data_IF_539686566248
#
_entry.id   IF_539686566248
#
_cell.length_a   1.000
_cell.length_b   1.000
_cell.length_c   1.000
_cell.angle_alpha   90.00
_cell.angle_beta   90.00
_cell.angle_gamma   90.00
#
_symmetry.space_group_name_H-M   'P 1'
#
loop_
_entity.id
_entity.type
_entity.pdbx_description
1 polymer ?
#
# COMPACT_ATOMS: atom_id res chain seq x y z
N UNK A 1 -24.37 16.60 19.63
CA UNK A 1 -23.47 16.24 18.87
C UNK A 1 -22.40 15.03 19.33
N UNK A 2 -21.86 13.65 18.39
CA UNK A 2 -21.36 12.34 18.82
C UNK A 2 -19.75 12.82 18.82
N UNK A 3 -19.11 13.96 18.26
CA UNK A 3 -17.68 14.44 18.52
C UNK A 3 -17.20 14.99 18.56
N UNK A 4 -16.12 15.15 19.54
CA UNK A 4 -15.33 16.05 20.10
C UNK A 4 -15.14 17.44 19.17
N UNK A 5 -15.60 18.68 19.79
CA UNK A 5 -15.68 20.15 19.14
C UNK A 5 -14.28 20.11 18.71
N UNK A 6 -13.86 20.81 17.28
CA UNK A 6 -12.95 21.42 17.21
C UNK A 6 -12.34 22.88 18.65
N UNK A 7 -10.70 22.85 18.21
CA UNK A 7 -9.95 23.36 19.54
C UNK A 7 -10.39 22.54 20.67
N UNK A 8 -11.10 21.38 20.85
CA UNK A 8 -11.08 20.42 22.30
C UNK A 8 -10.11 20.10 22.63
N UNK A 9 -8.87 20.23 23.86
CA UNK A 9 -7.66 19.80 24.12
C UNK A 9 -7.65 18.40 24.53
N UNK A 10 -7.03 17.17 23.95
CA UNK A 10 -6.55 16.31 24.98
C UNK A 10 -5.04 16.35 25.93
N UNK A 11 -5.04 15.29 26.99
CA UNK A 11 -3.44 14.99 27.62
C UNK A 11 -2.98 16.51 27.96
N UNK A 12 -4.09 16.86 28.53
CA UNK A 12 -3.83 18.26 29.44
C UNK A 12 -2.84 19.28 28.48
N UNK A 13 -3.69 19.31 27.17
CA UNK A 13 -2.81 20.22 26.41
C UNK A 13 -2.03 19.78 25.12
N UNK A 14 -1.49 18.84 24.98
CA UNK A 14 -0.78 18.01 23.85
C UNK A 14 -1.08 17.92 23.26
N UNK A 15 -2.82 17.63 22.91
CA UNK A 15 -3.14 17.29 21.51
C UNK A 15 -4.28 18.33 21.23
N UNK A 16 -4.39 19.07 20.26
CA UNK A 16 -5.48 20.06 20.01
C UNK A 16 -6.00 19.27 18.87
N UNK A 17 -7.39 18.93 18.74
CA UNK A 17 -8.40 18.40 18.19
C UNK A 17 -8.67 19.18 16.83
N UNK A 18 -8.61 19.10 15.73
CA UNK A 18 -8.53 20.06 14.22
C UNK A 18 -10.28 19.80 13.88
N UNK A 19 -10.63 18.50 13.70
CA UNK A 19 -11.65 18.00 12.80
C UNK A 19 -11.65 16.49 12.89
N UNK A 20 -12.86 16.17 12.24
CA UNK A 20 -12.90 14.85 11.92
C UNK A 20 -12.82 14.68 10.84
N UNK A 21 -12.11 13.37 10.71
CA UNK A 21 -11.46 12.63 9.32
C UNK A 21 -12.64 11.64 9.28
N UNK A 22 -13.03 10.60 10.32
CA UNK A 22 -14.27 9.92 9.93
C UNK A 22 -14.81 9.30 11.13
N UNK A 23 -15.81 8.35 11.04
CA UNK A 23 -16.13 7.86 12.49
C UNK A 23 -16.96 6.71 11.81
N UNK A 24 -16.73 5.61 12.59
CA UNK A 24 -17.23 4.31 11.75
C UNK A 24 -17.68 3.20 13.05
N UNK A 25 -18.48 2.13 12.68
CA UNK A 25 -18.63 1.80 14.35
C UNK A 25 -18.36 1.03 15.50
N UNK A 26 -16.89 1.49 15.94
CA UNK A 26 -16.21 1.38 16.71
C UNK A 26 -15.84 2.64 17.12
N UNK A 27 -15.43 3.87 16.31
CA UNK A 27 -14.77 4.29 17.06
C UNK A 27 -14.58 6.12 16.01
N UNK A 28 -14.21 7.08 16.50
CA UNK A 28 -14.47 8.04 15.89
C UNK A 28 -12.89 8.45 15.42
N UNK A 29 -12.26 9.00 14.60
CA UNK A 29 -10.82 9.46 14.06
C UNK A 29 -11.24 10.97 13.78
N UNK A 30 -9.91 11.47 14.49
CA UNK A 30 -9.73 12.96 14.01
C UNK A 30 -7.82 13.31 13.70
N UNK A 31 -8.28 14.26 12.89
CA UNK A 31 -7.50 15.24 12.41
C UNK A 31 -7.02 16.07 13.98
N UNK A 32 -5.61 16.04 14.49
CA UNK A 32 -4.98 16.89 15.91
C UNK A 32 -4.03 17.81 15.12
N UNK A 33 -3.77 18.57 16.24
CA UNK A 33 -2.43 19.26 16.08
C UNK A 33 -1.33 18.45 17.42
N UNK A 34 -0.49 17.98 17.56
CA UNK A 34 0.97 17.78 18.87
C UNK A 34 1.12 19.38 18.85
N UNK A 35 0.96 20.03 19.71
CA UNK A 35 0.86 21.64 20.36
C UNK A 35 2.02 21.71 20.49
N UNK A 36 2.98 20.62 21.12
CA UNK A 36 4.28 21.41 21.27
C UNK A 36 5.45 21.39 19.90
N UNK A 37 4.69 20.30 18.53
CA UNK A 37 5.80 20.15 17.73
C UNK A 37 5.07 21.09 16.61
N UNK A 38 3.87 21.30 16.58
CA UNK A 38 3.39 21.66 15.58
C UNK A 38 2.61 20.86 14.47
N UNK A 39 3.14 19.11 15.08
CA UNK A 39 2.79 18.50 13.88
C UNK A 39 1.41 18.12 14.07
N UNK A 40 1.09 17.42 12.75
CA UNK A 40 -0.17 16.88 12.47
C UNK A 40 -0.22 15.75 12.81
N UNK A 41 -1.49 14.55 13.22
CA UNK A 41 -1.63 13.35 13.78
C UNK A 41 -2.81 12.93 13.73
N UNK A 42 -3.36 11.76 13.38
CA UNK A 42 -4.40 11.43 13.45
C UNK A 42 -5.00 10.61 14.82
N UNK A 43 -6.33 11.00 15.63
CA UNK A 43 -6.20 10.81 16.86
C UNK A 43 -7.47 9.28 16.96
N UNK A 44 -7.71 8.05 17.37
CA UNK A 44 -8.87 7.14 17.36
C UNK A 44 -9.57 7.33 18.57
N UNK A 45 -10.89 7.77 18.51
CA UNK A 45 -11.10 7.45 20.17
C UNK A 45 -12.20 6.30 20.29
N UNK A 46 -12.37 5.43 20.70
CA UNK A 46 -13.18 3.98 20.90
C UNK A 46 -14.75 5.10 21.51
N UNK A 47 -15.54 5.17 20.44
CA UNK A 47 -16.60 5.82 20.37
C UNK A 47 -17.78 4.49 19.64
N UNK A 48 -18.83 3.81 20.43
CA UNK A 48 -20.08 2.75 20.21
C UNK A 48 -21.14 3.41 20.26
N UNK A 49 -21.48 4.32 19.25
CA UNK A 49 -22.58 5.01 19.10
C UNK A 49 -23.05 4.93 17.49
N UNK A 50 -23.91 4.29 17.20
CA UNK A 50 -24.29 4.26 15.90
C UNK A 50 -25.94 3.52 16.15
N UNK A 51 -26.26 3.79 15.14
CA UNK A 51 -27.89 3.31 14.75
C UNK A 51 -28.50 1.90 15.00
N UNK A 52 -28.91 1.65 16.15
CA UNK A 52 -29.85 0.34 16.38
C UNK A 52 -29.43 -0.23 17.98
N UNK A 53 -27.72 0.15 18.64
CA UNK A 53 -27.13 -0.23 19.83
C UNK A 53 -26.29 0.24 20.44
N UNK A 54 -26.05 1.53 20.71
CA UNK A 54 -25.90 2.46 21.32
C UNK A 54 -25.09 1.90 22.74
N UNK A 55 -24.24 1.73 22.46
CA UNK A 55 -23.58 1.34 24.13
C UNK A 55 -23.28 2.44 24.63
N UNK A 56 -22.61 3.77 24.55
CA UNK A 56 -21.58 4.70 24.75
C UNK A 56 -22.68 6.00 24.32
N UNK A 57 -23.01 7.19 25.08
CA UNK A 57 -23.40 8.39 24.91
C UNK A 57 -22.52 9.42 24.92
N UNK A 58 -22.24 10.89 24.39
CA UNK A 58 -21.39 11.66 24.60
C UNK A 58 -22.40 12.65 25.28
N UNK A 59 -21.54 13.22 26.35
CA UNK A 59 -22.17 14.49 27.06
C UNK A 59 -20.93 15.77 27.52
N UNK A 60 -20.79 17.00 26.77
CA UNK A 60 -19.84 17.87 26.73
C UNK A 60 -18.81 16.46 25.70
N UNK A 61 -17.15 16.74 26.29
CA UNK A 61 -16.30 16.04 25.70
C UNK A 61 -15.73 14.60 26.70
N UNK A 62 -17.25 14.23 27.61
CA UNK A 62 -17.24 12.84 28.16
C UNK A 62 -18.25 12.05 27.38
N UNK A 63 -17.55 10.73 27.29
CA UNK A 63 -18.46 9.02 27.14
C UNK A 63 -18.69 8.73 27.66
N UNK A 64 -19.89 8.42 28.06
CA UNK A 64 -20.64 7.85 28.87
C UNK A 64 -21.61 6.67 28.72
N UNK A 65 -21.54 5.87 29.38
CA UNK A 65 -22.23 4.55 29.07
C UNK A 65 -23.86 4.84 29.16
N UNK A 66 -24.36 3.83 28.75
CA UNK A 66 -26.30 4.64 28.17
C UNK A 66 -26.79 3.90 29.15
N UNK A 67 -26.83 2.94 29.93
CA UNK A 67 -26.90 2.17 30.79
C UNK A 67 -25.66 0.95 31.82
N UNK A 68 -26.33 0.36 32.64
CA UNK A 68 -25.30 0.11 33.87
C UNK A 68 -24.94 -1.84 33.13
N UNK A 69 -25.77 -2.07 32.40
CA UNK A 69 -25.93 -3.52 31.70
C UNK A 69 -24.69 -3.52 30.24
N UNK A 70 -24.56 -2.30 29.64
CA UNK A 70 -23.06 -1.96 28.78
C UNK A 70 -21.75 -1.75 29.38
N UNK A 71 -21.61 -1.25 31.10
CA UNK A 71 -20.28 -0.97 31.51
C UNK A 71 -19.67 -2.05 31.59
N UNK A 72 -20.42 -3.18 31.47
CA UNK A 72 -19.29 -4.39 31.32
C UNK A 72 -18.66 -4.64 30.08
N UNK A 73 -19.68 -4.51 28.59
CA UNK A 73 -19.37 -4.82 27.21
C UNK A 73 -18.56 -3.37 27.05
N UNK A 74 -18.63 -2.47 27.61
CA UNK A 74 -17.59 -0.78 27.02
C UNK A 74 -16.76 -1.36 27.52
N UNK A 75 -16.11 -1.49 28.97
CA UNK A 75 -14.72 -2.07 29.41
C UNK A 75 -14.24 -2.79 28.82
N UNK A 76 -14.64 -4.20 28.26
CA UNK A 76 -14.31 -5.07 27.60
C UNK A 76 -13.90 -4.11 26.25
N UNK A 77 -14.36 -3.73 25.95
CA UNK A 77 -14.20 -3.04 24.63
C UNK A 77 -12.94 -2.11 24.60
N UNK A 78 -13.11 -1.26 25.70
CA UNK A 78 -11.76 -0.50 26.19
C UNK A 78 -10.67 -1.35 26.25
N UNK A 79 -10.51 -2.47 27.07
CA UNK A 79 -9.13 -3.44 27.28
C UNK A 79 -8.51 -3.73 25.91
N UNK A 80 -10.02 -4.23 24.80
CA UNK A 80 -9.29 -4.59 23.74
C UNK A 80 -8.32 -3.49 22.72
N UNK A 81 -9.37 -2.29 22.84
CA UNK A 81 -8.65 -1.06 22.45
C UNK A 81 -7.54 -0.92 22.33
N UNK A 82 -6.92 -1.08 23.88
CA UNK A 82 -5.34 -0.77 24.42
C UNK A 82 -4.89 -1.45 23.93
N UNK A 83 -5.12 -2.57 23.81
CA UNK A 83 -4.09 -3.82 23.55
C UNK A 83 -3.56 -3.97 22.37
N UNK A 84 -4.89 -3.82 21.31
CA UNK A 84 -4.86 -3.31 19.94
C UNK A 84 -3.65 -1.84 19.58
N UNK A 85 -3.89 -1.30 20.36
CA UNK A 85 -2.84 0.04 20.18
C UNK A 85 -1.41 -0.37 20.32
N UNK A 86 -1.12 -1.17 21.41
CA UNK A 86 0.04 -1.46 22.03
C UNK A 86 0.79 -2.33 21.18
N UNK A 87 -0.31 -3.10 20.55
CA UNK A 87 0.13 -3.77 19.33
C UNK A 87 1.12 -3.07 18.01
N UNK A 88 0.06 -2.76 17.40
CA UNK A 88 0.76 -1.77 16.57
C UNK A 88 1.72 -0.54 16.98
N UNK A 89 1.61 -0.49 17.86
CA UNK A 89 2.78 0.50 18.14
C UNK A 89 4.20 -0.15 18.36
N UNK A 90 4.18 -1.42 18.32
CA UNK A 90 5.16 -2.24 18.00
C UNK A 90 5.52 -3.01 16.00
N UNK A 91 4.31 -2.63 15.60
CA UNK A 91 4.39 -2.67 14.12
C UNK A 91 5.35 -1.08 13.86
N UNK A 92 6.57 -1.75 13.12
CA UNK A 92 7.19 -0.99 12.43
C UNK A 92 7.51 -1.20 10.98
N UNK A 93 6.74 -1.08 9.68
CA UNK A 93 7.18 -0.45 8.76
C UNK A 93 6.75 0.13 7.99
N UNK A 94 6.94 1.10 6.68
CA UNK A 94 6.93 2.21 6.28
C UNK A 94 5.21 2.23 5.32
N UNK A 95 4.77 1.35 5.06
CA UNK A 95 3.68 1.34 4.55
C UNK A 95 2.61 0.58 5.50
N UNK A 96 2.79 0.62 6.77
CA UNK A 96 1.66 0.71 7.67
C UNK A 96 1.75 1.89 9.02
N UNK A 97 0.40 2.72 9.06
CA UNK A 97 0.73 3.46 10.03
C UNK A 97 1.37 3.10 11.01
N UNK A 98 1.92 4.40 11.25
CA UNK A 98 2.50 4.02 13.00
C UNK A 98 1.64 4.69 14.33
N UNK A 99 1.34 3.81 15.06
CA UNK A 99 0.58 3.94 16.31
C UNK A 99 1.95 4.67 17.68
N UNK A 100 2.13 5.88 18.30
CA UNK A 100 2.69 6.50 19.23
C UNK A 100 2.30 6.30 20.48
N UNK A 101 1.08 6.43 20.49
CA UNK A 101 0.93 6.53 22.35
C UNK A 101 -0.58 6.34 22.57
N UNK A 102 -1.21 5.56 23.61
CA UNK A 102 -2.24 4.99 23.69
C UNK A 102 -2.57 5.87 25.26
N UNK A 103 -3.95 6.36 25.43
CA UNK A 103 -3.92 6.92 26.50
C UNK A 103 -5.71 7.16 26.80
N UNK A 104 -5.75 7.40 28.23
CA UNK A 104 -7.18 7.29 28.60
C UNK A 104 -7.79 8.70 29.36
N UNK A 105 -9.18 9.12 28.94
CA UNK A 105 -9.72 10.07 28.83
C UNK A 105 -10.94 10.58 28.68
N UNK A 106 -11.49 11.62 28.80
CA UNK A 106 -12.97 11.61 28.81
C UNK A 106 -13.89 10.64 28.83
N UNK A 107 -14.02 9.71 30.08
CA UNK A 107 -14.57 8.80 30.19
C UNK A 107 -14.38 7.33 28.82
N UNK A 108 -13.70 7.59 27.82
CA UNK A 108 -13.04 6.22 27.16
C UNK A 108 -11.55 6.49 26.76
N UNK A 109 -11.05 5.70 25.66
CA UNK A 109 -9.85 5.76 25.33
C UNK A 109 -9.29 6.56 24.11
N UNK A 110 -8.04 7.00 23.89
CA UNK A 110 -7.20 6.99 22.47
C UNK A 110 -6.58 6.61 22.01
N UNK A 111 -6.09 6.53 20.93
CA UNK A 111 -4.42 6.13 20.40
C UNK A 111 -4.33 7.10 19.57
N UNK A 112 -2.91 7.73 19.42
CA UNK A 112 -2.03 8.36 18.33
C UNK A 112 -2.04 7.72 17.46
N UNK A 113 -1.71 8.43 16.08
CA UNK A 113 -1.17 7.49 15.10
C UNK A 113 -0.53 8.63 14.45
N UNK A 114 -0.18 8.25 12.97
CA UNK A 114 0.54 8.86 11.70
C UNK A 114 -0.89 9.62 11.02
N UNK A 115 -0.76 10.90 10.93
CA UNK A 115 -2.00 11.33 9.96
C UNK A 115 -1.19 11.09 8.64
N UNK A 116 -1.63 10.51 7.45
CA UNK A 116 -1.59 10.23 5.95
C UNK A 116 -1.92 11.40 5.06
N UNK A 117 -1.31 12.66 5.11
CA UNK A 117 -1.67 13.63 3.93
C UNK A 117 -2.22 13.14 2.72
N UNK A 118 -3.22 12.42 2.16
CA UNK A 118 -3.69 11.44 1.14
C UNK A 118 -5.41 11.81 1.06
N UNK A 119 -5.54 10.51 0.30
CA UNK A 119 -7.02 9.83 0.14
C UNK A 119 -7.30 8.45 -0.01
N UNK A 120 -8.22 8.03 0.70
CA UNK A 120 -8.23 5.99 0.31
C UNK A 120 -8.03 5.81 -0.80
N UNK A 121 -8.07 4.42 -0.94
CA UNK A 121 -8.14 3.74 -2.31
C UNK A 121 -9.27 4.23 -2.86
N UNK A 122 -10.65 4.19 -2.17
CA UNK A 122 -11.86 3.91 -2.34
C UNK A 122 -12.01 5.61 -2.79
N UNK A 123 -11.63 6.81 -2.31
CA UNK A 123 -11.52 8.04 -2.47
C UNK A 123 -11.09 8.20 -3.78
N UNK A 124 -9.71 7.80 -4.14
CA UNK A 124 -9.26 7.61 -5.30
C UNK A 124 -10.21 7.01 -6.87
N UNK A 125 -10.26 5.66 -6.20
CA UNK A 125 -11.25 5.52 -7.08
C UNK A 125 -12.52 6.05 -7.68
N UNK A 126 -13.05 6.14 -6.91
CA UNK A 126 -14.35 7.07 -7.32
C UNK A 126 -14.21 8.21 -7.94
N UNK A 127 -12.96 8.79 -7.56
CA UNK A 127 -12.65 9.84 -8.45
C UNK A 127 -11.90 9.76 -9.59
N UNK A 128 -11.02 8.82 -9.67
CA UNK A 128 -10.69 8.65 -11.08
C UNK A 128 -11.05 7.70 -11.77
N UNK A 129 -11.71 6.80 -11.46
CA UNK A 129 -12.92 4.98 -12.03
C UNK A 129 -11.47 4.09 -12.00
N UNK A 130 -11.27 3.76 -13.21
CA UNK A 130 -10.41 2.17 -12.89
C UNK A 130 -9.18 2.61 -12.25
N UNK A 131 -8.47 1.93 -11.71
CA UNK A 131 -7.22 2.03 -11.57
C UNK A 131 -6.08 1.35 -13.01
N UNK A 132 -4.99 1.93 -13.01
CA UNK A 132 -4.62 0.92 -13.98
C UNK A 132 -3.47 -0.34 -13.77
N UNK A 133 -3.31 -1.21 -14.15
CA UNK A 133 -2.99 -2.41 -13.79
C UNK A 133 -1.78 -2.41 -13.12
N UNK A 134 -0.50 -1.84 -13.80
CA UNK A 134 0.66 -1.09 -13.59
C UNK A 134 0.61 -0.51 -11.85
N UNK A 135 -0.34 0.30 -11.68
CA UNK A 135 -0.34 1.26 -10.69
C UNK A 135 -0.87 0.03 -9.30
N UNK A 136 -2.20 -0.68 -9.74
CA UNK A 136 -2.43 -1.87 -8.98
C UNK A 136 -1.64 -2.35 -8.35
N UNK A 137 -1.04 -3.09 -9.26
CA UNK A 137 0.45 -3.89 -9.06
C UNK A 137 1.53 -3.96 -8.28
N UNK A 138 2.07 -2.28 -8.31
CA UNK A 138 2.95 -1.25 -7.49
C UNK A 138 1.93 -1.30 -5.94
N UNK A 139 0.91 -0.52 -6.00
CA UNK A 139 0.71 -0.86 -4.29
C UNK A 139 0.90 -2.35 -3.85
N UNK A 140 -0.15 -2.88 -4.33
CA UNK A 140 0.53 -4.50 -3.74
C UNK A 140 1.69 -4.95 -3.59
N UNK A 141 3.03 -4.50 -4.37
CA UNK A 141 4.48 -4.50 -3.57
C UNK A 141 4.66 -4.13 -2.82
N UNK A 142 4.31 -2.85 -2.48
CA UNK A 142 4.50 -1.56 -1.33
C UNK A 142 3.70 -2.83 -0.15
N UNK A 143 2.16 -2.92 -0.14
CA UNK A 143 1.59 -4.05 1.00
C UNK A 143 2.08 -5.11 1.16
N UNK A 144 2.99 -5.97 0.52
CA UNK A 144 3.45 -7.79 0.38
C UNK A 144 4.00 -7.63 1.79
N UNK A 145 5.04 -6.94 1.85
CA UNK A 145 6.03 -6.62 2.85
C UNK A 145 5.50 -5.94 4.15
N UNK A 146 4.99 -5.17 4.09
CA UNK A 146 3.77 -4.82 5.51
C UNK A 146 2.97 -5.87 5.87
N UNK A 147 2.10 -6.24 5.26
CA UNK A 147 1.33 -7.61 6.02
C UNK A 147 2.54 -9.02 6.21
N UNK A 148 4.13 -9.17 5.65
CA UNK A 148 4.81 -9.64 6.24
C UNK A 148 5.21 -9.40 7.54
N UNK A 149 5.00 -7.97 7.51
CA UNK A 149 6.19 -7.92 9.33
C UNK A 149 4.91 -8.25 10.40
N UNK A 150 3.29 -7.51 9.61
CA UNK A 150 2.10 -7.84 10.72
C UNK A 150 2.20 -9.39 11.25
N UNK A 151 2.16 -9.96 9.73
CA UNK A 151 1.85 -11.76 10.64
C UNK A 151 3.20 -12.14 10.69
N UNK A 152 4.40 -11.87 10.64
CA UNK A 152 5.27 -12.31 11.82
C UNK A 152 5.19 -12.45 13.22
N UNK A 153 4.40 -11.22 13.20
CA UNK A 153 4.25 -11.22 14.79
C UNK A 153 2.89 -11.75 15.33
N UNK A 154 2.23 -12.72 14.32
CA UNK A 154 0.61 -12.93 14.34
C UNK A 154 -0.35 -12.04 14.36
N UNK A 155 0.08 -10.90 13.97
CA UNK A 155 -1.08 -9.80 13.55
C UNK A 155 -1.71 -9.85 12.35
N UNK A 156 -2.89 -10.04 12.09
CA UNK A 156 -3.87 -10.03 11.16
C UNK A 156 -4.79 -9.25 10.98
N UNK A 157 -4.91 -8.14 9.57
CA UNK A 157 -5.48 -7.28 9.24
C UNK A 157 -7.27 -7.48 9.59
N UNK A 158 -7.60 -8.23 8.86
CA UNK A 158 -8.78 -8.78 8.84
C UNK A 158 -10.19 -8.22 8.17
N UNK A 159 -9.50 -6.61 8.14
CA UNK A 159 -10.57 -5.84 6.95
C UNK A 159 -9.96 -4.96 6.39
N UNK A 160 -9.41 -5.51 4.62
CA UNK A 160 -8.35 -5.08 4.23
C UNK A 160 -9.41 -5.00 2.85
N UNK A 161 -9.51 -3.74 2.48
CA UNK A 161 -10.81 -3.17 1.32
C UNK A 161 -9.69 -1.77 1.35
N UNK A 162 -10.32 -1.13 -0.21
CA UNK A 162 -9.81 0.57 -0.62
C UNK A 162 -9.69 1.45 0.58
N UNK A 163 -11.63 1.29 1.46
CA UNK A 163 -11.21 2.01 2.49
C UNK A 163 -9.95 2.23 3.27
N UNK A 164 -9.33 1.00 3.51
CA UNK A 164 -8.26 0.82 4.69
C UNK A 164 -7.25 1.12 3.91
N UNK A 165 -6.86 1.26 2.97
CA UNK A 165 -5.67 1.89 2.19
C UNK A 165 -5.70 2.65 1.97
N UNK A 166 -4.44 4.26 2.44
CA UNK A 166 -4.50 5.60 2.19
C UNK A 166 -3.37 5.44 1.05
N UNK A 167 -3.39 6.59 0.69
CA UNK A 167 -2.34 6.50 -0.91
C UNK A 167 -2.09 8.04 -0.83
N UNK A 168 -0.65 8.76 -0.54
CA UNK A 168 -0.01 10.03 -0.17
C UNK A 168 0.21 10.45 -1.84
N UNK A 169 0.52 11.79 -1.85
CA UNK A 169 0.84 12.33 -3.63
C UNK A 169 1.74 12.06 -3.89
N UNK A 170 2.65 11.08 -3.53
CA UNK A 170 4.35 10.35 -4.23
C UNK A 170 3.56 9.20 -4.18
N UNK A 171 2.52 8.59 -4.63
CA UNK A 171 2.24 6.73 -4.45
C UNK A 171 2.22 6.15 -3.86
N UNK A 172 2.91 6.85 -2.63
CA UNK A 172 3.32 5.74 -1.15
C UNK A 172 1.37 5.05 -0.96
N UNK A 173 1.62 3.70 -0.66
CA UNK A 173 0.36 3.24 0.19
C UNK A 173 0.96 3.14 1.82
N UNK A 174 -0.41 2.79 2.51
CA UNK A 174 0.09 2.54 3.83
C UNK A 174 -1.51 1.96 4.38
N UNK A 175 -1.47 0.97 4.83
CA UNK A 175 -2.35 0.27 5.81
C UNK A 175 -2.67 0.65 7.13
N UNK A 176 -4.07 1.38 7.02
CA UNK A 176 -4.50 2.09 8.09
C UNK A 176 -6.27 0.75 8.95
N UNK A 177 -6.13 1.02 10.10
CA UNK A 177 -7.34 0.54 10.81
C UNK A 177 -7.43 -1.05 10.90
N UNK A 178 -6.36 -1.32 11.63
CA UNK A 178 -6.63 -2.72 12.12
C UNK A 178 -7.68 -3.11 13.02
N UNK A 179 -8.93 -2.71 13.42
CA UNK A 179 -9.74 -2.53 14.21
C UNK A 179 -10.45 -3.84 14.36
N UNK A 180 -10.38 -4.95 12.76
CA UNK A 180 -11.31 -6.23 13.14
C UNK A 180 -10.21 -6.84 13.50
N UNK A 181 -8.81 -7.13 14.09
CA UNK A 181 -8.16 -8.30 14.33
C UNK A 181 -8.35 -7.33 16.10
N UNK A 182 -9.51 -6.87 16.71
CA UNK A 182 -9.89 -7.16 18.01
C UNK A 182 -10.90 -7.94 18.21
N UNK A 183 -10.81 -8.83 17.20
CA UNK A 183 -12.27 -10.02 17.53
C UNK A 183 -11.43 -11.43 17.80
N UNK A 184 -10.66 -11.58 17.53
CA UNK A 184 -9.99 -12.65 17.56
C UNK A 184 -9.12 -13.74 19.45
N UNK A 185 -9.78 -12.61 20.54
CA UNK A 185 -8.89 -13.39 21.52
C UNK A 185 -10.08 -14.43 22.14
N UNK A 186 -9.20 -15.75 23.04
CA UNK A 186 -9.64 -17.13 22.99
C UNK A 186 -11.19 -16.88 24.28
N UNK A 187 -11.69 -15.53 24.87
CA UNK A 187 -12.41 -15.22 25.61
C UNK A 187 -13.47 -14.45 25.91
N UNK A 188 -13.99 -14.29 24.94
CA UNK A 188 -14.92 -12.88 24.49
C UNK A 188 -16.31 -13.85 23.72
N UNK A 189 -17.67 -13.24 24.52
CA UNK A 189 -18.31 -13.33 23.76
C UNK A 189 -19.01 -12.37 22.04
N UNK A 190 -18.30 -13.40 21.25
CA UNK A 190 -17.77 -12.51 20.13
C UNK A 190 -19.01 -12.41 18.98
N UNK A 191 -19.81 -13.26 18.99
CA UNK A 191 -21.15 -13.64 18.16
C UNK A 191 -21.52 -12.75 17.41
N UNK A 192 -21.59 -11.33 18.05
CA UNK A 192 -22.98 -10.58 17.22
C UNK A 192 -21.68 -9.56 17.14
N UNK A 193 -20.76 -9.34 16.83
CA UNK A 193 -20.03 -8.13 16.56
C UNK A 193 -19.44 -8.34 15.37
N UNK A 194 -18.67 -9.39 15.01
CA UNK A 194 -18.23 -10.04 13.95
C UNK A 194 -19.10 -9.89 13.14
N UNK A 195 -20.03 -10.06 12.59
CA UNK A 195 -21.06 -10.44 11.85
C UNK A 195 -21.98 -9.40 11.53
N UNK A 196 -21.67 -8.05 11.88
CA UNK A 196 -21.70 -6.94 11.71
C UNK A 196 -20.79 -6.14 10.98
N UNK A 197 -19.36 -6.40 11.04
CA UNK A 197 -18.51 -5.53 10.41
C UNK A 197 -17.87 -6.20 9.10
N UNK A 198 -18.04 -7.05 8.11
CA UNK A 198 -17.90 -8.02 7.38
C UNK A 198 -18.18 -7.03 6.19
N UNK A 199 -17.70 -6.35 5.52
CA UNK A 199 -17.40 -5.87 4.08
C UNK A 199 -17.85 -6.61 2.81
N UNK A 200 -19.31 -6.76 2.38
CA UNK A 200 -19.08 -7.54 1.50
C UNK A 200 -18.29 -7.73 0.53
N UNK A 201 -18.14 -9.07 -0.29
CA UNK A 201 -17.30 -9.11 -1.05
C UNK A 201 -15.74 -9.41 -0.73
N UNK A 202 -15.32 -8.32 0.49
CA UNK A 202 -14.03 -8.35 1.27
C UNK A 202 -13.98 -9.98 1.97
N UNK A 203 -14.50 -10.17 2.61
CA UNK A 203 -15.16 -11.05 4.01
C UNK A 203 -14.30 -12.41 2.80
N UNK A 204 -13.29 -13.38 3.94
CA UNK A 204 -13.18 -14.70 2.58
C UNK A 204 -14.36 -15.65 3.62
N UNK A 205 -14.54 -16.80 3.11
CA UNK A 205 -15.45 -17.89 3.68
C UNK A 205 -15.28 -18.11 5.07
N UNK A 206 -13.99 -18.47 5.73
CA UNK A 206 -13.96 -18.87 6.89
C UNK A 206 -14.19 -17.46 7.94
N UNK A 207 -14.09 -16.78 7.63
CA UNK A 207 -14.89 -15.02 8.64
C UNK A 207 -16.23 -15.30 8.47
N UNK A 208 -16.62 -15.61 7.47
CA UNK A 208 -18.07 -15.74 7.08
C UNK A 208 -18.64 -16.76 7.80
N UNK A 209 -17.94 -17.97 8.10
CA UNK A 209 -18.45 -19.05 9.18
C UNK A 209 -17.85 -18.50 10.34
N UNK A 210 -17.55 -17.80 10.78
CA UNK A 210 -17.51 -17.63 11.98
C UNK A 210 -18.77 -17.14 12.97
N UNK A 211 -19.93 -16.66 11.95
CA UNK A 211 -21.02 -16.17 12.67
C UNK A 211 -21.89 -17.52 12.86
N UNK A 212 -21.86 -18.59 12.14
CA UNK A 212 -22.44 -19.68 12.65
C UNK A 212 -21.92 -20.53 13.33
N UNK A 213 -20.77 -20.58 13.73
CA UNK A 213 -20.21 -21.99 14.49
C UNK A 213 -20.39 -21.54 15.85
N UNK A 214 -20.51 -22.85 16.52
CA UNK A 214 -20.66 -23.01 17.86
C UNK A 214 -19.46 -23.06 18.75
N UNK A 215 -18.22 -23.63 17.95
CA UNK A 215 -16.99 -23.17 18.65
C UNK A 215 -15.94 -22.33 18.11
N UNK A 216 -16.36 -21.23 18.54
CA UNK A 216 -15.23 -20.33 18.54
C UNK A 216 -13.45 -20.74 18.60
N UNK A 217 -13.15 -21.13 19.20
CA UNK A 217 -11.94 -21.46 19.66
C UNK A 217 -11.19 -22.34 18.65
N UNK A 218 -12.14 -23.31 17.90
CA UNK A 218 -12.05 -23.78 16.63
C UNK A 218 -11.51 -23.25 15.44
N UNK A 219 -13.19 -22.37 14.94
CA UNK A 219 -13.03 -21.22 14.36
C UNK A 219 -12.05 -20.49 13.99
N UNK A 220 -11.39 -19.83 15.50
CA UNK A 220 -10.21 -19.00 15.12
C UNK A 220 -8.64 -19.88 14.65
N UNK A 221 -8.61 -20.73 14.78
CA UNK A 221 -7.51 -21.37 13.94
C UNK A 221 -8.21 -21.84 12.71
N UNK A 222 -8.96 -21.11 11.95
CA UNK A 222 -9.42 -21.03 10.63
C UNK A 222 -8.57 -20.02 9.77
N UNK A 223 -8.31 -19.12 11.18
CA UNK A 223 -7.41 -17.43 10.10
C UNK A 223 -6.03 -17.77 10.31
N UNK A 224 -5.59 -17.04 8.91
CA UNK A 224 -4.35 -17.35 9.18
C UNK A 224 -3.79 -16.10 7.97
N UNK A 225 -2.80 -15.87 7.73
CA UNK A 225 -2.15 -14.95 6.78
C UNK A 225 -3.02 -15.17 4.94
N UNK A 226 -3.34 -16.23 4.66
CA UNK A 226 -4.41 -16.35 3.86
C UNK A 226 -5.33 -16.12 4.02
N UNK A 227 -6.16 -15.28 4.79
CA UNK A 227 -7.41 -14.47 4.89
C UNK A 227 -7.16 -12.84 4.68
N UNK A 228 -6.34 -12.65 5.03
CA UNK A 228 -5.47 -10.93 4.52
C UNK A 228 -5.26 -11.28 3.41
N UNK A 229 -4.61 -12.37 2.75
CA UNK A 229 -4.64 -12.80 1.23
C UNK A 229 -5.22 -12.50 0.43
N UNK A 230 -6.56 -13.26 0.71
CA UNK A 230 -7.97 -12.82 0.11
C UNK A 230 -8.34 -11.57 -0.26
N UNK A 231 -8.16 -11.32 0.99
CA UNK A 231 -9.12 -9.76 0.85
C UNK A 231 -8.24 -8.63 0.22
N UNK A 232 -6.97 -8.88 0.09
CA UNK A 232 -6.02 -8.37 0.07
C UNK A 232 -6.27 -8.76 -1.98
N UNK A 233 -6.19 -9.70 -2.59
CA UNK A 233 -6.62 -9.79 -3.61
C UNK A 233 -8.39 -8.99 -3.92
N UNK A 234 -9.38 -9.26 -3.50
CA UNK A 234 -10.70 -8.82 -3.64
C UNK A 234 -10.50 -7.28 -3.82
N UNK A 235 -9.91 -6.58 -2.66
CA UNK A 235 -9.37 -5.52 -3.05
C UNK A 235 -8.46 -4.85 -4.54
N UNK A 236 -7.37 -5.59 -4.60
CA UNK A 236 -7.42 -5.41 -6.01
C UNK A 236 -7.88 -5.68 -7.41
N UNK A 237 -9.10 -6.71 -7.68
CA UNK A 237 -9.91 -6.82 -8.04
C UNK A 237 -11.24 -5.24 -8.22
N UNK A 238 -11.07 -5.36 -7.22
CA UNK A 238 -12.46 -3.80 -7.02
C UNK A 238 -11.69 -2.64 -7.59
N UNK A 239 -10.15 -2.86 -7.42
CA UNK A 239 -9.68 -1.54 -7.90
C UNK A 239 -9.56 -1.70 -9.74
N UNK A 240 -9.49 -2.80 -10.36
CA UNK A 240 -9.85 -2.61 -11.66
C UNK A 240 -10.81 -2.89 -12.18
N UNK A 241 -11.83 -3.23 -11.73
CA UNK A 241 -13.24 -3.57 -12.10
C UNK A 241 -14.06 -2.68 -11.90
N UNK A 242 -13.85 -1.78 -10.59
CA UNK A 242 -15.10 -0.99 -9.94
C UNK A 242 -16.25 -1.99 -9.40
N UNK A 243 -16.01 -2.91 -9.61
CA UNK A 243 -16.99 -3.84 -9.05
C UNK A 243 -16.95 -4.57 -7.86
N UNK A 244 -17.68 -4.95 -7.13
CA UNK A 244 -18.13 -5.64 -5.96
C UNK A 244 -17.44 -7.23 -6.09
N UNK A 245 -16.82 -7.79 -5.76
CA UNK A 245 -15.96 -9.02 -5.58
C UNK A 245 -17.08 -9.58 -5.75
N UNK A 246 -16.42 -11.14 -6.40
CA UNK A 246 -17.70 -11.99 -6.21
C UNK A 246 -17.48 -12.91 -4.79
N UNK A 247 -18.81 -12.82 -3.92
CA UNK A 247 -19.06 -13.35 -2.64
C UNK A 247 -18.14 -14.81 -2.70
N UNK A 248 -18.19 -15.67 -1.63
CA UNK A 248 -17.53 -16.86 -1.46
C UNK A 248 -18.92 -18.23 -2.09
N UNK A 249 -19.82 -17.93 -1.99
CA UNK A 249 -21.05 -19.25 -2.38
C UNK A 249 -20.89 -19.25 -4.34
N UNK A 250 -20.24 -17.83 -4.81
CA UNK A 250 -20.56 -17.02 -5.55
C UNK A 250 -18.94 -18.23 -6.70
N UNK A 251 -18.10 -18.07 -5.40
CA UNK A 251 -17.08 -18.80 -5.81
C UNK A 251 -17.02 -19.71 -5.89
N UNK A 252 -17.71 -20.66 -5.04
CA UNK A 252 -17.83 -22.16 -4.71
C UNK A 252 -18.63 -22.73 -5.88
N UNK A 253 -19.44 -21.97 -6.75
CA UNK A 253 -20.33 -22.30 -7.63
C UNK A 253 -19.98 -22.77 -9.03
N UNK A 254 -18.95 -21.17 -9.56
CA UNK A 254 -18.85 -20.82 -10.68
C UNK A 254 -17.29 -21.22 -11.07
N UNK A 255 -16.84 -20.81 -9.98
CA UNK A 255 -15.20 -20.87 -9.75
C UNK A 255 -14.16 -19.43 -10.62
N UNK A 256 -13.65 -19.77 -11.65
CA UNK A 256 -12.74 -18.60 -12.02
C UNK A 256 -14.07 -17.93 -13.32
N UNK A 257 -15.08 -18.32 -13.18
CA UNK A 257 -15.80 -17.78 -14.25
C UNK A 257 -16.83 -16.65 -13.55
N UNK A 258 -16.52 -16.70 -11.99
CA UNK A 258 -17.66 -16.08 -11.00
C UNK A 258 -16.87 -14.38 -11.10
N UNK A 259 -15.25 -14.25 -11.60
CA UNK A 259 -14.83 -13.03 -11.95
C UNK A 259 -15.16 -12.62 -13.38
N UNK A 260 -15.10 -10.94 -13.48
CA UNK A 260 -15.35 -10.12 -15.11
C UNK A 260 -14.18 -8.90 -14.83
N UNK A 261 -12.89 -9.68 -15.60
CA UNK A 261 -12.27 -8.33 -15.68
C UNK A 261 -12.52 -7.79 -17.21
N UNK A 262 -11.84 -6.22 -17.24
CA UNK A 262 -11.47 -5.79 -18.44
C UNK A 262 -10.78 -6.17 -19.38
N UNK A 263 -10.99 -6.25 -20.56
CA UNK A 263 -9.85 -6.93 -21.64
C UNK A 263 -8.28 -6.71 -21.24
N UNK A 264 -8.09 -5.35 -21.23
CA UNK A 264 -6.64 -4.84 -20.66
C UNK A 264 -6.00 -5.41 -19.69
N UNK A 265 -7.01 -5.99 -19.01
CA UNK A 265 -5.89 -6.79 -17.95
C UNK A 265 -4.86 -8.24 -17.99
N UNK A 266 -3.80 -8.26 -17.76
CA UNK A 266 -2.94 -9.49 -18.37
C UNK A 266 -3.61 -10.24 -17.55
N UNK A 267 -3.34 -11.58 -18.19
CA UNK A 267 -3.58 -12.89 -17.85
C UNK A 267 -3.13 -13.42 -16.59
N UNK A 268 -1.91 -12.90 -16.34
CA UNK A 268 -1.08 -13.15 -14.79
C UNK A 268 -1.41 -12.21 -13.80
N UNK A 269 -2.23 -11.13 -14.13
CA UNK A 269 -2.81 -10.71 -13.01
C UNK A 269 -4.09 -11.42 -12.91
N UNK A 270 -5.15 -11.79 -13.68
CA UNK A 270 -6.34 -12.11 -13.49
C UNK A 270 -6.03 -13.57 -12.53
N UNK A 271 -4.81 -14.62 -13.05
CA UNK A 271 -5.09 -15.85 -12.71
C UNK A 271 -4.27 -15.15 -11.25
N UNK A 272 -3.65 -14.51 -10.50
CA UNK A 272 -2.98 -14.04 -9.53
C UNK A 272 -4.18 -13.64 -8.37
N UNK A 273 -4.86 -12.85 -9.06
CA UNK A 273 -5.82 -12.17 -7.94
C UNK A 273 -7.12 -13.95 -7.84
N UNK A 274 -7.75 -14.63 -8.80
CA UNK A 274 -8.23 -15.98 -8.62
C UNK A 274 -7.62 -16.50 -7.85
N UNK A 275 -6.20 -16.85 -7.95
CA UNK A 275 -5.52 -17.43 -7.13
C UNK A 275 -5.42 -16.96 -5.32
N UNK A 276 -5.55 -15.54 -5.24
CA UNK A 276 -5.35 -15.28 -3.49
C UNK A 276 -6.97 -15.20 -2.89
N UNK A 277 -7.54 -15.03 -4.01
CA UNK A 277 -9.60 -15.33 -3.81
C UNK A 277 -9.95 -17.08 -4.13
N UNK A 278 -9.13 -17.85 -4.48
CA UNK A 278 -9.40 -19.11 -3.64
C UNK A 278 -10.34 -19.42 -2.77
N UNK A 279 -11.87 -20.01 -2.83
CA UNK A 279 -12.55 -20.43 -1.43
C UNK A 279 -12.01 -21.30 -0.48
N UNK A 280 -11.66 -21.51 -0.78
CA UNK A 280 -10.62 -22.79 0.16
C UNK A 280 -9.54 -22.48 0.18
N UNK A 281 -8.94 -21.90 1.76
CA UNK A 281 -7.89 -21.40 2.23
C UNK A 281 -6.53 -22.32 1.98
N UNK A 282 -6.17 -23.35 1.94
CA UNK A 282 -5.26 -24.26 1.80
C UNK A 282 -4.57 -23.96 -0.10
N UNK A 283 -5.99 -23.48 -0.95
CA UNK A 283 -5.89 -23.60 -2.27
C UNK A 283 -4.80 -22.16 -2.26
N UNK A 284 -5.11 -21.17 -1.65
CA UNK A 284 -4.58 -19.63 -1.92
C UNK A 284 -2.87 -19.94 -1.41
N UNK A 285 -2.55 -18.69 -1.73
CA UNK A 285 -0.64 -18.42 -1.18
C UNK A 285 -1.06 -18.85 0.27
N UNK A 286 -0.31 -19.50 1.15
CA UNK A 286 -0.12 -19.48 2.38
C UNK A 286 0.60 -18.60 3.15
N UNK A 287 1.11 -17.84 2.62
CA UNK A 287 1.99 -16.77 3.03
C UNK A 287 2.25 -15.19 2.27
N UNK A 288 2.21 -14.33 1.96
CA UNK A 288 2.88 -12.61 0.89
C UNK A 288 4.33 -13.33 0.58
N UNK A 289 5.02 -14.13 0.76
CA UNK A 289 6.46 -14.56 0.26
C UNK A 289 6.02 -15.24 -0.89
N UNK A 290 5.04 -16.40 -1.26
CA UNK A 290 4.57 -16.67 -2.13
C UNK A 290 4.52 -16.11 -3.69
N UNK A 291 3.31 -15.03 -3.16
CA UNK A 291 2.85 -13.94 -4.31
C UNK A 291 4.41 -13.35 -4.30
N UNK A 292 5.10 -12.88 -3.68
CA UNK A 292 6.28 -11.63 -3.74
C UNK A 292 7.09 -12.76 -4.98
N UNK A 293 7.44 -13.79 -4.92
CA UNK A 293 8.36 -14.93 -5.66
C UNK A 293 7.42 -14.74 -7.28
N UNK A 294 6.36 -15.11 -6.97
CA UNK A 294 5.91 -14.99 -8.43
C UNK A 294 5.91 -13.66 -9.60
N UNK A 295 5.62 -12.82 -8.69
CA UNK A 295 5.49 -11.16 -8.94
C UNK A 295 7.47 -10.77 -9.74
N UNK A 296 7.76 -11.34 -8.72
CA UNK A 296 9.71 -11.20 -9.07
C UNK A 296 9.82 -12.08 -10.20
N UNK A 297 9.60 -13.57 -10.73
CA UNK A 297 9.67 -14.47 -11.85
C UNK A 297 9.11 -14.02 -12.95
N UNK A 298 7.36 -13.06 -12.46
CA UNK A 298 7.15 -12.59 -13.97
C UNK A 298 8.03 -11.14 -14.70
N UNK A 299 8.25 -10.33 -13.57
CA UNK A 299 9.20 -9.38 -13.89
C UNK A 299 10.80 -10.03 -14.83
N UNK A 300 11.23 -11.15 -14.13
CA UNK A 300 12.43 -11.55 -14.83
C UNK A 300 12.56 -12.34 -16.09
N UNK A 301 11.18 -12.81 -16.64
CA UNK A 301 11.12 -13.14 -17.59
C UNK A 301 9.99 -11.94 -18.78
N UNK A 302 9.64 -11.15 -18.47
CA UNK A 302 9.29 -10.02 -19.06
C UNK A 302 10.33 -9.39 -19.69
N UNK A 303 11.67 -9.24 -18.50
CA UNK A 303 12.85 -8.42 -18.97
C UNK A 303 13.96 -9.27 -19.93
N UNK A 304 13.65 -10.85 -19.44
CA UNK A 304 14.23 -11.79 -20.27
C UNK A 304 13.83 -12.02 -21.60
N UNK A 305 12.53 -11.51 -22.01
CA UNK A 305 11.48 -11.17 -23.36
C UNK A 305 11.86 -10.23 -23.97
N UNK A 306 12.02 -9.63 -23.48
CA UNK A 306 12.37 -8.05 -23.80
C UNK A 306 13.77 -7.91 -23.94
N UNK A 307 14.55 -8.00 -23.70
CA UNK A 307 16.35 -8.76 -23.50
C UNK A 307 16.31 -9.64 -25.02
N UNK A 308 15.67 -10.81 -24.98
CA UNK A 308 15.84 -11.77 -26.25
C UNK A 308 15.06 -11.42 -27.59
N UNK A 309 14.00 -10.16 -27.58
CA UNK A 309 13.24 -9.41 -28.36
C UNK A 309 14.21 -8.58 -29.27
N UNK A 310 15.36 -7.73 -28.10
CA UNK A 310 16.24 -6.88 -28.20
C UNK A 310 17.43 -7.13 -29.25
N UNK A 311 18.13 -8.55 -28.59
CA UNK A 311 18.60 -9.61 -29.26
C UNK A 311 18.62 -10.19 -30.53
N UNK A 312 17.22 -10.24 -30.77
CA UNK A 312 16.82 -10.53 -32.01
C UNK A 312 16.49 -9.82 -33.38
N UNK A 313 16.67 -8.56 -33.17
CA UNK A 313 17.06 -7.44 -33.79
C UNK A 313 17.80 -7.76 -34.72
N UNK A 314 17.60 -7.61 -35.67
CA UNK A 314 19.05 -8.04 -36.74
C UNK A 314 18.58 -6.50 -37.60
N UNK A 315 19.74 -5.63 -37.12
CA UNK A 315 19.64 -4.00 -37.58
C UNK A 315 19.54 -4.41 -39.20
N UNK A 316 20.69 -5.41 -40.10
CA UNK A 316 20.35 -5.59 -41.33
C UNK A 316 19.05 -5.57 -41.98
N UNK A 317 17.88 -5.58 -42.06
CA UNK A 317 16.83 -5.87 -42.16
C UNK A 317 15.98 -4.36 -42.16
N UNK A 318 16.71 -3.54 -41.65
CA UNK A 318 16.06 -2.34 -41.69
C UNK A 318 16.70 -1.76 -43.09
N UNK A 319 15.79 -0.50 -43.87
CA UNK A 319 16.97 -0.01 -44.74
C UNK A 319 17.55 0.81 -44.25
N UNK A 320 18.55 0.26 -45.17
CA UNK A 320 20.03 0.97 -45.13
C UNK A 320 19.85 2.67 -44.54
N UNK A 321 19.32 3.09 -45.08
CA UNK A 321 18.64 4.70 -44.39
C UNK A 321 18.29 4.85 -43.91
N UNK A 322 16.92 4.84 -43.03
CA UNK A 322 16.78 4.29 -41.75
C UNK A 322 17.53 3.92 -40.68
N UNK A 323 18.70 3.13 -40.45
CA UNK A 323 19.45 2.99 -39.93
C UNK A 323 20.51 3.62 -40.00
N UNK A 324 21.22 4.60 -40.50
CA UNK A 324 21.95 5.56 -40.91
C UNK A 324 21.38 6.71 -39.90
N UNK A 325 20.14 6.94 -40.69
CA UNK A 325 19.68 8.28 -40.07
C UNK A 325 19.13 8.56 -38.49
N UNK A 326 18.84 7.09 -37.92
CA UNK A 326 18.72 6.66 -36.67
C UNK A 326 19.81 7.03 -36.01
N UNK A 327 21.14 6.10 -36.63
CA UNK A 327 22.24 6.23 -35.96
C UNK A 327 22.89 7.25 -35.37
N UNK A 328 22.93 7.99 -36.86
CA UNK A 328 23.25 9.97 -36.74
C UNK A 328 22.80 10.69 -35.61
N UNK A 329 21.07 10.50 -35.56
CA UNK A 329 20.07 11.26 -34.55
C UNK A 329 20.93 10.81 -33.01
N UNK A 330 21.12 9.66 -32.53
CA UNK A 330 21.32 8.89 -31.71
C UNK A 330 22.88 9.57 -31.13
N UNK A 331 23.82 9.36 -32.22
CA UNK A 331 25.13 9.85 -32.20
C UNK A 331 25.38 11.18 -31.73
N UNK A 332 24.47 11.96 -32.31
CA UNK A 332 24.02 13.71 -32.25
C UNK A 332 23.93 13.68 -30.94
N UNK A 333 22.56 13.12 -30.65
CA UNK A 333 22.23 13.09 -29.17
C UNK A 333 22.64 12.78 -27.74
N UNK A 334 23.44 11.65 -28.04
CA UNK A 334 25.16 10.98 -27.01
C UNK A 334 26.03 11.83 -26.58
N UNK A 335 26.22 12.06 -27.97
CA UNK A 335 27.70 13.36 -27.93
C UNK A 335 27.21 14.60 -27.16
N UNK A 336 26.02 15.10 -27.89
CA UNK A 336 25.54 16.28 -27.17
C UNK A 336 25.18 16.32 -25.62
N UNK A 337 24.67 15.36 -25.03
CA UNK A 337 24.60 14.94 -23.75
C UNK A 337 25.88 14.94 -22.70
N UNK A 338 26.40 13.89 -23.41
CA UNK A 338 27.58 14.02 -23.07
C UNK A 338 28.95 15.24 -22.99
N UNK A 339 29.04 15.89 -23.77
CA UNK A 339 29.35 17.37 -23.57
C UNK A 339 29.04 18.41 -22.65
N UNK A 340 27.38 18.70 -22.85
CA UNK A 340 26.89 19.38 -21.87
C UNK A 340 27.20 18.61 -19.89
N UNK A 341 27.22 17.44 -19.86
CA UNK A 341 27.87 16.80 -18.31
C UNK A 341 29.41 16.42 -18.34
N UNK A 342 30.16 16.90 -19.40
CA UNK A 342 31.50 16.88 -19.64
C UNK A 342 31.74 18.33 -19.16
N UNK A 343 30.77 19.40 -19.28
CA UNK A 343 30.84 20.83 -19.49
C UNK A 343 31.27 21.07 -17.52
N UNK A 344 29.88 20.69 -17.03
CA UNK A 344 29.02 20.63 -15.61
C UNK A 344 30.45 19.98 -14.77
N UNK A 345 30.86 18.90 -15.00
CA UNK A 345 32.07 18.69 -14.45
C UNK A 345 33.36 18.96 -14.56
N UNK A 346 33.88 19.46 -15.60
CA UNK A 346 35.35 19.87 -15.99
C UNK A 346 35.39 21.50 -15.57
N UNK A 347 34.23 22.14 -15.51
CA UNK A 347 34.19 23.42 -14.90
C UNK A 347 34.59 23.85 -13.70
N UNK A 348 34.21 23.28 -12.56
CA UNK A 348 34.51 23.60 -11.21
C UNK A 348 35.74 22.90 -11.40
N UNK A 349 35.90 21.90 -11.84
CA UNK A 349 37.37 20.58 -11.09
C UNK A 349 39.03 21.52 -12.43
N UNK A 350 38.15 22.28 -13.24
CA UNK A 350 39.54 23.41 -13.39
C UNK A 350 39.72 24.56 -12.72
N UNK A 351 38.56 25.14 -12.12
CA UNK A 351 39.26 26.19 -10.77
C UNK A 351 39.77 25.39 -9.69
N UNK A 352 39.24 23.97 -9.17
CA UNK A 352 39.75 23.17 -8.27
C UNK A 352 41.54 23.00 -8.85
N UNK A 353 41.82 22.69 -9.55
CA UNK A 353 43.31 22.00 -10.36
C UNK A 353 44.08 23.50 -10.36
N UNK A 354 43.69 25.00 -10.34
CA UNK A 354 44.58 25.97 -10.85
C UNK A 354 44.58 26.50 -9.08
N UNK A 355 43.69 26.24 -8.76
CA UNK A 355 44.12 26.50 -7.09
C UNK A 355 45.57 25.87 -6.34
N UNK A 356 45.66 24.62 -7.36
CA UNK A 356 46.48 23.70 -6.44
C UNK A 356 48.10 23.59 -6.98
N UNK A 357 48.03 24.72 -8.26
CA UNK A 357 49.12 24.84 -9.18
C UNK A 357 50.27 24.02 -9.91
N UNK A 358 48.56 23.18 -10.27
CA UNK A 358 48.90 22.19 -11.30
C UNK A 358 49.48 22.50 -12.88
N UNK A 359 50.31 21.83 -13.40
CA UNK A 359 50.75 22.16 -14.86
C UNK A 359 49.80 22.25 -15.70
N UNK A 360 49.68 23.23 -16.88
CA UNK A 360 48.39 22.99 -17.70
C UNK A 360 48.82 21.50 -18.62
N UNK A 361 49.71 20.91 -18.50
CA UNK A 361 50.12 19.87 -19.69
C UNK A 361 49.70 18.39 -18.88
N UNK A 362 49.35 18.80 -17.59
CA UNK A 362 48.75 17.54 -16.23
C UNK A 362 47.49 17.42 -16.77
N UNK A 363 46.80 18.98 -16.40
CA UNK A 363 45.08 18.98 -16.79
C UNK A 363 45.02 18.92 -18.07
N UNK A 364 45.71 18.82 -18.91
CA UNK A 364 45.31 18.52 -20.92
C UNK A 364 44.90 17.15 -20.51
N UNK A 365 45.95 16.21 -19.79
CA UNK A 365 46.44 14.98 -20.26
C UNK A 365 45.33 14.51 -19.48
N UNK A 366 44.75 14.72 -18.25
CA UNK A 366 43.75 14.42 -17.69
C UNK A 366 42.23 14.45 -18.46
N UNK A 367 42.14 15.43 -19.00
CA UNK A 367 40.87 16.11 -20.19
C UNK A 367 41.38 15.13 -20.92
N UNK A 368 41.86 14.84 -21.70
CA UNK A 368 42.52 14.09 -23.02
C UNK A 368 41.49 12.54 -22.61
N UNK A 369 41.91 11.90 -21.58
CA UNK A 369 41.76 10.45 -20.77
C UNK A 369 39.80 10.76 -20.61
N UNK A 370 39.66 11.65 -20.30
CA UNK A 370 38.42 11.59 -19.88
C UNK A 370 37.52 11.99 -20.48
N UNK A 371 37.89 12.30 -21.88
CA UNK A 371 37.07 12.30 -22.98
C UNK A 371 36.95 11.18 -23.51
N UNK A 372 37.98 10.33 -23.83
CA UNK A 372 38.01 9.04 -24.76
C UNK A 372 37.75 8.37 -23.68
N UNK A 373 37.72 8.28 -22.53
CA UNK A 373 36.39 7.54 -21.70
C UNK A 373 34.93 7.72 -21.85
N UNK A 374 34.24 8.99 -21.70
CA UNK A 374 33.45 9.24 -22.50
C UNK A 374 32.93 8.90 -23.36
N UNK A 375 33.53 8.75 -24.99
CA UNK A 375 33.40 8.78 -26.21
C UNK A 375 33.73 7.00 -26.47
N UNK A 376 34.17 6.21 -25.28
CA UNK A 376 33.74 4.90 -25.72
C UNK A 376 32.51 4.60 -24.62
N UNK A 377 32.54 4.88 -23.63
CA UNK A 377 30.83 4.98 -23.19
C UNK A 377 29.99 5.29 -24.27
N UNK A 378 30.44 6.44 -24.64
CA UNK A 378 28.98 6.87 -25.45
C UNK A 378 28.36 6.01 -26.65
N UNK A 379 30.00 5.09 -26.93
CA UNK A 379 29.70 4.20 -28.36
C UNK A 379 28.55 3.28 -27.54
N UNK A 380 28.99 2.74 -26.67
CA UNK A 380 27.99 1.96 -26.44
C UNK A 380 26.92 1.46 -26.11
N UNK A 381 26.03 2.90 -25.44
CA UNK A 381 25.26 3.66 -24.72
C UNK A 381 24.39 3.68 -26.27
N UNK A 382 25.07 4.39 -27.29
CA UNK A 382 24.47 4.58 -28.84
C UNK A 382 24.42 3.74 -29.42
N UNK A 383 24.76 2.05 -29.47
CA UNK A 383 24.39 0.77 -30.15
C UNK A 383 23.20 0.66 -29.52
N UNK A 384 22.80 0.53 -27.81
CA UNK A 384 21.60 0.16 -27.34
C UNK A 384 20.49 0.82 -27.71
N UNK A 385 20.96 2.42 -27.91
CA UNK A 385 19.68 3.65 -28.10
C UNK A 385 19.09 2.98 -29.74
N UNK A 386 19.77 2.91 -30.33
CA UNK A 386 19.84 2.71 -31.70
C UNK A 386 19.02 1.54 -32.17
N UNK A 387 19.00 0.28 -30.98
CA UNK A 387 18.73 -1.12 -31.72
C UNK A 387 17.48 -0.98 -30.92
N UNK A 388 17.83 -0.11 -29.43
CA UNK A 388 15.71 0.51 -29.29
C UNK A 388 14.94 1.13 -29.90
N UNK A 389 15.18 2.04 -30.91
CA UNK A 389 14.98 2.93 -31.42
C UNK A 389 14.34 2.28 -32.61
N UNK A 390 15.27 1.15 -33.25
CA UNK A 390 14.80 1.13 -34.84
C UNK A 390 13.82 -0.49 -34.49
N UNK A 391 13.47 -1.15 -33.03
CA UNK A 391 12.72 -2.12 -32.72
C UNK A 391 11.56 -1.22 -32.85
N UNK A 392 11.40 -0.37 -33.08
CA UNK A 392 9.78 0.70 -32.35
C UNK A 392 9.34 1.04 -33.96
N UNK A 393 9.98 1.09 -34.55
CA UNK A 393 9.69 1.44 -36.45
C UNK A 393 9.74 0.00 -37.17
N UNK A 394 9.99 -1.08 -36.04
CA UNK A 394 9.42 -2.30 -37.08
C UNK A 394 8.91 -3.04 -36.14
N UNK A 395 7.65 -3.10 -35.73
CA UNK A 395 6.54 -3.73 -34.86
C UNK A 395 5.57 -3.33 -35.59
#
# INVERSE_FOLDING_TARGET
MQHLQSNTTLQGGKYRIDRVLGQGGFGITYLATQVSSNRQVAIKELFIGGSGQAINDRRGNQVVVTNSANQQSFNQQKAKFKKEALRLENLNHPNLVKVHEFFEENGTAYYVMDYIEGESLRTKLNREGLLSENLVLKYLQQLLPALDTAHKQSIWHLDIKPENIMVDRYGHVYLIDFGASKHIEQNSTLTTSLALAYTKGYCPPELADLTYESDLVQALKEIGPWTDIYALGATMYNLLTDSIPPSSNRLYKDGSNAFSFPSNISSSTRDLIIWMMKPDREDRPQNVLEIQRLSNRAKENDEITSNSQLNSFNPTKAPYIVYMLVSVICSIFVSGLFLILAWFIVSPLREILVSFNISPNVVFGILVVYILVVLFMGEKINKRLIMYVCSLFYK
#
